data_IF_394799234802
#
_entry.id   IF_394799234802
#
_cell.length_a   1.000
_cell.length_b   1.000
_cell.length_c   1.000
_cell.angle_alpha   90.00
_cell.angle_beta   90.00
_cell.angle_gamma   90.00
#
_symmetry.space_group_name_H-M   'P 1'
#
loop_
_entity.id
_entity.type
_entity.pdbx_description
1 polymer ?
#
# COMPACT_ATOMS: atom_id res chain seq x y z
N UNK A 1 -11.18 3.57 -11.25
CA UNK A 1 -10.84 2.42 -12.39
C UNK A 1 -11.31 1.03 -11.63
N UNK A 2 -12.44 0.60 -10.90
CA UNK A 2 -12.66 -0.39 -10.17
C UNK A 2 -12.32 -0.52 -9.50
N UNK A 3 -11.44 0.18 -8.70
CA UNK A 3 -10.89 -0.14 -7.36
C UNK A 3 -12.26 -1.12 -6.31
N UNK A 4 -12.64 0.16 -5.95
CA UNK A 4 -14.26 -0.07 -5.12
C UNK A 4 -14.80 -1.54 -5.44
N UNK A 5 -14.97 -1.72 -6.36
CA UNK A 5 -15.42 -3.45 -7.04
C UNK A 5 -14.96 -4.35 -5.99
N UNK A 6 -13.43 -3.95 -6.67
CA UNK A 6 -12.10 -5.36 -6.80
C UNK A 6 -12.30 -5.27 -4.83
N UNK A 7 -12.19 -3.89 -4.32
CA UNK A 7 -12.06 -3.93 -2.43
C UNK A 7 -13.49 -4.41 -1.83
N UNK A 8 -14.71 -4.52 -2.44
CA UNK A 8 -15.37 -4.88 -1.88
C UNK A 8 -15.55 -6.28 -1.97
N UNK A 9 -15.36 -6.98 -3.25
CA UNK A 9 -15.49 -8.29 -3.82
C UNK A 9 -14.42 -9.14 -2.30
N UNK A 10 -12.95 -8.58 -2.41
CA UNK A 10 -12.04 -8.90 -1.35
C UNK A 10 -12.44 -8.93 0.52
N UNK A 11 -13.00 -7.89 0.38
CA UNK A 11 -13.32 -7.43 1.71
C UNK A 11 -14.62 -7.98 2.06
N UNK A 12 -15.54 -8.33 1.32
CA UNK A 12 -17.21 -8.91 1.57
C UNK A 12 -17.02 -10.21 2.70
N UNK A 13 -15.92 -11.50 1.96
CA UNK A 13 -15.94 -12.35 2.86
C UNK A 13 -16.02 -12.04 4.51
N UNK A 14 -15.30 -11.36 4.94
CA UNK A 14 -14.90 -10.62 6.38
C UNK A 14 -15.87 -9.83 6.48
N UNK A 15 -16.93 -9.42 6.00
CA UNK A 15 -17.53 -8.03 6.53
C UNK A 15 -19.07 -9.70 6.93
N UNK A 16 -18.93 -10.31 6.17
CA UNK A 16 -20.04 -11.39 6.40
C UNK A 16 -19.81 -12.30 7.30
N UNK A 17 -18.48 -12.37 7.95
CA UNK A 17 -18.25 -13.26 8.86
C UNK A 17 -18.55 -12.77 10.18
N UNK A 18 -18.03 -11.39 10.48
CA UNK A 18 -18.08 -10.29 11.27
C UNK A 18 -19.75 -10.46 11.50
N UNK A 19 -20.56 -10.07 10.44
CA UNK A 19 -22.15 -9.69 10.74
C UNK A 19 -22.92 -10.78 11.16
N UNK A 20 -22.33 -12.02 10.79
CA UNK A 20 -22.92 -13.81 11.29
C UNK A 20 -22.82 -13.94 12.36
N UNK A 21 -21.28 -13.40 13.06
CA UNK A 21 -21.12 -13.68 14.38
C UNK A 21 -21.88 -12.68 15.38
N UNK A 22 -21.40 -11.48 15.58
CA UNK A 22 -22.41 -10.83 15.64
C UNK A 22 -23.75 -11.02 15.89
N UNK A 23 -24.27 -11.45 15.04
CA UNK A 23 -26.27 -11.76 15.05
C UNK A 23 -26.69 -12.96 15.99
N UNK A 24 -25.30 -14.26 15.62
CA UNK A 24 -25.04 -15.29 16.63
C UNK A 24 -25.07 -14.99 18.08
N UNK A 25 -24.34 -13.90 18.79
CA UNK A 25 -24.37 -13.43 19.74
C UNK A 25 -24.89 -12.03 20.31
N UNK A 26 -25.78 -11.67 19.21
CA UNK A 26 -26.35 -10.63 20.46
C UNK A 26 -27.25 -10.29 21.19
N UNK A 27 -27.45 -11.42 21.65
CA UNK A 27 -28.42 -12.04 23.03
C UNK A 27 -27.32 -12.03 24.41
N UNK A 28 -26.11 -12.39 23.85
CA UNK A 28 -25.09 -12.51 24.88
C UNK A 28 -24.48 -11.33 25.05
N UNK A 29 -23.69 -10.20 24.27
CA UNK A 29 -23.81 -9.18 24.54
C UNK A 29 -24.37 -8.16 25.01
N UNK A 30 -25.57 -7.91 24.17
CA UNK A 30 -26.71 -6.88 25.39
C UNK A 30 -27.17 -7.51 26.83
N UNK A 31 -27.10 -8.98 27.09
CA UNK A 31 -27.14 -9.61 28.29
C UNK A 31 -25.92 -9.28 29.11
N UNK A 32 -24.62 -9.55 28.62
CA UNK A 32 -23.93 -8.68 29.46
C UNK A 32 -23.82 -7.22 29.20
N UNK A 33 -24.33 -6.63 29.19
CA UNK A 33 -24.03 -4.84 28.98
C UNK A 33 -25.34 -4.50 30.13
N UNK A 34 -26.51 -5.59 29.82
CA UNK A 34 -27.41 -4.97 31.52
C UNK A 34 -27.26 -5.81 32.18
N UNK A 35 -26.37 -6.65 32.44
CA UNK A 35 -26.29 -6.97 33.76
C UNK A 35 -24.84 -5.96 34.28
N UNK A 36 -23.78 -5.54 33.63
CA UNK A 36 -23.04 -4.48 33.70
C UNK A 36 -23.59 -3.08 34.30
N UNK A 37 -24.44 -2.73 33.21
CA UNK A 37 -25.56 -1.46 34.00
C UNK A 37 -26.02 -1.60 35.13
N UNK A 38 -26.74 -2.94 35.28
CA UNK A 38 -27.43 -2.98 36.72
C UNK A 38 -26.07 -2.97 37.73
N UNK A 39 -25.19 -3.80 37.57
CA UNK A 39 -24.30 -3.62 38.60
C UNK A 39 -23.41 -2.14 38.74
N UNK A 40 -23.05 -1.22 37.68
CA UNK A 40 -22.59 -0.42 37.75
C UNK A 40 -23.49 0.64 38.51
N UNK A 41 -25.36 0.72 38.46
CA UNK A 41 -26.39 1.49 39.79
C UNK A 41 -26.35 1.35 40.91
N UNK A 42 -26.00 -0.26 40.90
CA UNK A 42 -25.92 -0.99 42.21
C UNK A 42 -24.58 -0.32 43.10
N UNK A 43 -23.71 -0.48 42.41
CA UNK A 43 -22.49 0.26 43.07
C UNK A 43 -22.08 1.82 42.81
N UNK A 44 -23.09 2.62 42.24
CA UNK A 44 -22.92 3.73 42.52
C UNK A 44 -24.19 4.15 43.52
N UNK A 45 -25.17 3.55 43.64
CA UNK A 45 -26.26 3.65 44.58
C UNK A 45 -25.39 3.26 46.00
N UNK A 46 -24.71 2.28 46.28
CA UNK A 46 -23.66 2.38 47.39
C UNK A 46 -23.24 3.48 48.03
N UNK A 47 -22.72 3.87 47.10
CA UNK A 47 -21.18 4.83 47.13
C UNK A 47 -22.42 6.23 47.66
N UNK A 48 -23.23 6.48 46.97
CA UNK A 48 -24.03 7.46 47.70
C UNK A 48 -24.95 7.60 48.59
N UNK A 49 -25.40 6.49 49.32
CA UNK A 49 -25.95 5.81 50.52
C UNK A 49 -24.68 6.08 51.54
N UNK A 50 -23.33 5.86 51.23
CA UNK A 50 -22.32 5.32 52.14
C UNK A 50 -22.35 4.35 52.89
N UNK A 51 -22.38 3.46 52.31
CA UNK A 51 -22.51 2.08 52.71
C UNK A 51 -21.04 1.15 52.98
N UNK A 52 -21.26 0.32 53.43
CA UNK A 52 -19.84 -0.50 54.02
C UNK A 52 -19.14 -0.27 53.13
N UNK A 53 -17.66 -0.54 53.30
CA UNK A 53 -16.85 -0.83 52.15
C UNK A 53 -16.37 -2.02 51.50
N UNK A 54 -16.79 -3.04 52.39
CA UNK A 54 -17.08 -4.53 52.30
C UNK A 54 -18.21 -4.31 51.09
N UNK A 55 -18.94 -4.05 51.08
CA UNK A 55 -20.25 -4.33 50.33
C UNK A 55 -19.73 -3.35 48.87
N UNK A 56 -19.23 -2.21 48.99
CA UNK A 56 -18.13 -1.77 47.71
C UNK A 56 -17.67 -2.52 46.84
N UNK A 57 -17.10 -3.57 47.74
CA UNK A 57 -15.52 -4.05 47.02
C UNK A 57 -16.20 -5.62 46.59
N UNK A 58 -17.92 -5.68 47.38
CA UNK A 58 -17.77 -7.23 46.48
C UNK A 58 -18.51 -6.85 45.59
N UNK A 59 -19.38 -5.76 45.25
CA UNK A 59 -20.19 -5.33 43.83
C UNK A 59 -19.00 -5.11 42.79
N UNK A 60 -17.48 -4.50 43.02
CA UNK A 60 -16.45 -4.21 42.18
C UNK A 60 -15.92 -6.09 42.14
N UNK A 61 -16.06 -6.59 42.94
CA UNK A 61 -15.63 -8.16 42.30
C UNK A 61 -16.58 -8.52 41.94
N UNK A 62 -17.87 -8.98 41.93
CA UNK A 62 -18.88 -8.95 40.84
C UNK A 62 -18.70 -8.37 39.60
N UNK A 63 -18.56 -7.44 39.18
CA UNK A 63 -18.17 -6.40 37.89
C UNK A 63 -17.23 -6.96 37.39
N UNK A 64 -15.96 -7.45 38.39
CA UNK A 64 -14.05 -7.93 37.90
C UNK A 64 -14.86 -9.08 37.13
N UNK A 65 -15.75 -9.71 38.13
CA UNK A 65 -15.98 -11.45 37.63
C UNK A 65 -16.32 -11.65 36.07
N UNK A 66 -17.37 -10.17 35.50
CA UNK A 66 -18.07 -10.49 34.35
C UNK A 66 -17.06 -10.61 33.12
N UNK A 67 -17.18 -11.69 32.30
CA UNK A 67 -16.79 -11.59 31.85
C UNK A 67 -16.99 -11.03 30.75
N UNK A 68 -16.62 -10.06 29.52
CA UNK A 68 -16.35 -9.22 28.91
C UNK A 68 -17.36 -9.81 27.17
N UNK A 69 -18.04 -9.80 27.03
CA UNK A 69 -19.23 -10.42 26.01
C UNK A 69 -19.23 -8.88 24.74
N UNK A 70 -18.44 -9.04 23.64
CA UNK A 70 -18.10 -7.94 23.29
C UNK A 70 -18.47 -8.23 21.10
N UNK A 71 -18.54 -6.87 20.75
CA UNK A 71 -18.89 -7.24 19.42
C UNK A 71 -17.62 -7.06 18.41
N UNK A 72 -17.82 -8.49 17.42
CA UNK A 72 -16.44 -8.89 16.51
C UNK A 72 -16.61 -7.47 15.95
N UNK A 73 -15.31 -7.15 15.93
CA UNK A 73 -14.76 -5.45 15.11
C UNK A 73 -13.00 -5.97 14.08
N UNK A 74 -13.55 -6.54 13.07
CA UNK A 74 -12.18 -7.11 12.22
C UNK A 74 -11.19 -6.25 11.58
N UNK A 75 -11.94 -5.11 11.16
CA UNK A 75 -12.11 -3.86 10.13
C UNK A 75 -12.68 -2.35 10.14
N UNK A 76 -11.62 -2.01 9.65
CA UNK A 76 -12.32 -0.23 10.28
C UNK A 76 -11.51 0.08 9.10
N UNK A 77 -12.41 1.56 8.15
CA UNK A 77 -11.41 1.87 7.10
C UNK A 77 -10.73 3.54 7.59
N UNK A 78 -11.54 3.86 8.72
CA UNK A 78 -10.56 5.37 8.84
C UNK A 78 -11.09 5.11 11.03
N UNK A 79 -9.55 5.62 11.22
CA UNK A 79 -9.63 5.89 12.70
C UNK A 79 -8.52 6.61 13.25
N UNK A 80 -8.65 7.55 14.22
CA UNK A 80 -7.85 7.63 15.19
C UNK A 80 -6.78 7.19 15.86
N UNK A 81 -5.62 7.44 16.14
CA UNK A 81 -4.81 6.58 16.96
C UNK A 81 -5.66 6.11 18.34
N UNK A 82 -6.46 6.77 18.65
CA UNK A 82 -6.44 7.10 20.31
C UNK A 82 -7.70 5.59 20.26
N UNK A 83 -8.85 5.69 18.97
CA UNK A 83 -10.00 5.32 19.04
C UNK A 83 -9.40 3.49 18.49
N UNK A 84 -8.57 3.90 17.92
CA UNK A 84 -7.53 2.31 17.31
C UNK A 84 -7.68 2.05 18.25
N UNK A 85 -7.18 2.30 19.72
CA UNK A 85 -5.85 1.78 20.52
C UNK A 85 -6.97 1.00 21.58
N UNK A 86 -8.21 1.58 21.22
CA UNK A 86 -9.16 1.37 22.72
C UNK A 86 -9.80 0.02 21.50
N UNK A 87 -9.91 0.34 20.18
CA UNK A 87 -10.46 -0.84 19.57
C UNK A 87 -9.56 -2.30 19.35
N UNK A 88 -8.48 -2.07 18.99
CA UNK A 88 -7.18 -3.21 19.21
C UNK A 88 -7.25 -3.55 20.65
N UNK A 89 -7.76 -2.70 21.60
CA UNK A 89 -7.57 -3.43 23.08
C UNK A 89 -9.44 -4.23 23.45
N UNK A 90 -9.94 -3.75 22.47
CA UNK A 90 -11.67 -4.81 22.46
C UNK A 90 -11.62 -6.11 21.33
N UNK A 91 -10.61 -6.08 21.02
CA UNK A 91 -10.42 -7.15 19.86
C UNK A 91 -8.86 -7.89 19.74
N UNK A 92 -8.52 -8.30 21.12
CA UNK A 92 -7.37 -8.99 21.51
C UNK A 92 -5.95 -8.71 20.46
N UNK A 93 -6.22 -7.54 20.95
CA UNK A 93 -5.07 -6.60 20.24
C UNK A 93 -4.87 -6.13 18.39
N UNK A 94 -5.97 -7.12 17.73
CA UNK A 94 -5.81 -7.09 16.48
C UNK A 94 -6.64 -6.28 15.40
N UNK A 95 -6.44 -5.12 14.60
CA UNK A 95 -7.06 -4.72 13.84
C UNK A 95 -6.56 -4.88 12.24
N UNK A 96 -7.47 -5.02 11.08
CA UNK A 96 -7.39 -4.52 9.82
C UNK A 96 -7.89 -2.86 9.24
N UNK A 97 -7.19 -2.26 8.75
CA UNK A 97 -7.27 -0.60 8.50
C UNK A 97 -7.63 -1.18 6.76
N UNK A 98 -8.88 -1.13 6.00
CA UNK A 98 -8.95 -1.63 4.80
C UNK A 98 -9.98 -0.51 4.12
N UNK A 99 -9.24 0.04 3.56
CA UNK A 99 -10.12 1.25 3.03
C UNK A 99 -9.91 1.27 1.00
N UNK A 100 -10.99 1.70 0.90
CA UNK A 100 -11.12 1.77 -1.02
C UNK A 100 -10.44 3.18 -1.35
N UNK A 101 -9.91 4.06 0.15
CA UNK A 101 -9.69 5.66 -0.46
C UNK A 101 -8.26 5.67 1.15
N UNK A 102 -7.40 6.56 0.29
CA UNK A 102 -6.73 6.60 0.95
C UNK A 102 -6.58 7.94 2.43
N UNK A 103 -8.02 7.91 2.76
CA UNK A 103 -8.37 9.48 3.74
C UNK A 103 -7.91 9.18 5.06
N UNK A 104 -7.32 7.94 5.40
CA UNK A 104 -6.71 7.15 6.68
C UNK A 104 -5.40 8.32 7.11
N UNK A 105 -4.52 8.11 5.88
CA UNK A 105 -3.56 8.76 5.71
C UNK A 105 -3.36 10.19 6.04
N UNK A 106 -4.65 11.17 6.05
CA UNK A 106 -4.87 12.80 6.47
C UNK A 106 -4.91 12.84 7.83
N UNK A 107 -5.41 11.49 8.81
CA UNK A 107 -5.82 11.26 10.09
C UNK A 107 -4.48 11.31 10.75
N UNK A 108 -3.59 10.08 10.00
CA UNK A 108 -2.52 9.77 10.94
C UNK A 108 -1.29 11.10 10.72
N UNK A 109 -1.41 11.60 9.27
CA UNK A 109 -0.26 12.61 9.42
C UNK A 109 -0.87 14.25 10.57
N UNK A 110 -2.03 14.05 11.02
CA UNK A 110 -2.45 14.89 11.92
C UNK A 110 -3.09 15.97 11.57
N UNK A 111 -3.95 15.64 10.53
CA UNK A 111 -5.25 16.80 9.77
C UNK A 111 -6.23 17.24 10.73
N UNK A 112 -6.89 16.08 12.33
CA UNK A 112 -7.51 16.51 13.00
C UNK A 112 -6.87 16.64 13.89
N UNK A 113 -5.60 16.84 14.60
CA UNK A 113 -4.93 16.88 15.66
C UNK A 113 -3.60 17.97 16.03
N UNK A 114 -4.09 18.82 15.53
CA UNK A 114 -3.24 20.38 15.50
C UNK A 114 -2.04 20.26 15.13
N UNK A 115 -1.48 18.89 14.52
CA UNK A 115 -0.72 18.69 13.21
C UNK A 115 0.61 17.81 14.34
N UNK A 116 -0.28 16.97 15.22
CA UNK A 116 0.71 15.83 16.46
C UNK A 116 0.59 14.83 15.58
N UNK A 117 1.06 14.39 15.20
CA UNK A 117 1.90 12.93 14.03
C UNK A 117 1.95 11.98 15.17
N UNK A 118 0.63 10.86 15.39
CA UNK A 118 0.91 10.12 16.82
C UNK A 118 1.13 8.72 15.56
N UNK A 119 2.57 8.17 15.26
CA UNK A 119 2.81 7.28 14.48
C UNK A 119 2.90 5.74 15.40
N UNK A 120 3.27 5.83 16.92
CA UNK A 120 3.63 4.95 18.14
C UNK A 120 2.81 3.53 17.32
N UNK A 121 1.36 3.63 17.34
CA UNK A 121 0.56 2.42 17.48
C UNK A 121 0.78 1.78 16.26
N UNK A 122 0.67 2.30 15.09
CA UNK A 122 0.60 2.31 13.59
C UNK A 122 2.24 1.07 13.37
N UNK A 123 3.34 1.61 14.23
CA UNK A 123 4.46 1.47 13.96
C UNK A 123 4.47 0.05 14.74
N UNK A 124 4.10 0.06 15.75
CA UNK A 124 4.00 -1.16 17.11
C UNK A 124 3.20 -2.24 16.17
N UNK A 125 1.81 -2.02 15.64
CA UNK A 125 1.09 -2.78 15.25
C UNK A 125 1.89 -3.75 14.08
N UNK A 126 2.53 -2.98 13.52
CA UNK A 126 3.43 -3.33 12.66
C UNK A 126 4.40 -4.72 12.86
N UNK A 127 5.53 -4.25 13.85
CA UNK A 127 6.25 -4.95 14.57
C UNK A 127 5.79 -5.76 15.71
N UNK A 128 4.34 -5.66 16.09
CA UNK A 128 4.03 -6.65 17.54
C UNK A 128 5.02 -6.45 18.45
N UNK A 129 5.37 -5.09 18.77
CA UNK A 129 5.88 -5.05 20.10
C UNK A 129 4.47 -3.78 21.10
N UNK A 130 4.47 -3.90 21.95
CA UNK A 130 3.80 -3.77 23.01
C UNK A 130 3.58 -2.12 23.04
N UNK A 131 2.20 -1.91 23.47
CA UNK A 131 2.17 -0.30 23.26
C UNK A 131 1.70 0.00 24.87
N UNK A 132 1.66 1.17 25.69
CA UNK A 132 1.10 1.51 27.01
C UNK A 132 0.68 3.29 26.05
N UNK A 133 -0.39 3.33 26.39
CA UNK A 133 -0.89 4.86 25.87
C UNK A 133 -1.81 4.98 27.49
N UNK A 134 -0.97 5.85 27.84
CA UNK A 134 -1.29 6.54 28.86
C UNK A 134 -2.72 7.86 28.82
N UNK A 135 -3.65 8.05 29.25
CA UNK A 135 -4.35 9.37 29.18
C UNK A 135 -4.73 9.95 30.58
N UNK A 136 -5.12 10.80 30.76
CA UNK A 136 -5.66 11.97 31.80
C UNK A 136 -7.08 10.84 32.71
N UNK A 137 -7.98 9.74 31.93
CA UNK A 137 -8.93 9.00 32.41
C UNK A 137 -8.97 7.57 32.08
N UNK A 138 -7.57 7.24 31.89
CA UNK A 138 -7.66 5.74 31.73
C UNK A 138 -6.51 5.41 31.36
N UNK A 139 -5.90 4.25 30.70
CA UNK A 139 -4.73 3.84 30.15
C UNK A 139 -5.13 2.40 29.64
N UNK A 140 -4.52 2.13 28.31
CA UNK A 140 -4.37 1.34 26.77
C UNK A 140 -3.51 0.76 26.81
N UNK A 141 -3.42 -0.83 27.24
CA UNK A 141 -2.06 -1.99 27.24
C UNK A 141 -2.41 -2.91 25.47
N UNK A 142 -1.52 -2.17 24.86
CA UNK A 142 -1.76 -3.56 23.80
C UNK A 142 -0.61 -4.57 24.31
N UNK A 143 -0.73 -5.66 24.41
CA UNK A 143 0.42 -6.86 24.90
C UNK A 143 1.16 -7.04 23.63
N UNK A 144 0.61 -7.62 22.50
CA UNK A 144 0.82 -8.10 21.21
C UNK A 144 0.23 -7.24 20.19
N UNK A 145 0.01 -6.17 19.55
CA UNK A 145 -0.86 -5.18 18.85
C UNK A 145 -0.70 -5.83 17.32
N UNK A 146 -1.49 -6.30 16.70
CA UNK A 146 -1.32 -6.61 15.48
C UNK A 146 -2.29 -5.86 14.02
N UNK A 147 -1.52 -5.16 13.39
CA UNK A 147 -2.08 -4.02 12.51
C UNK A 147 -1.95 -4.54 11.26
N UNK A 148 -3.06 -4.69 10.22
CA UNK A 148 -3.04 -4.98 8.81
C UNK A 148 -3.40 -3.54 8.26
N UNK A 149 -2.95 -3.10 6.81
CA UNK A 149 -3.28 -1.91 6.21
C UNK A 149 -3.46 -2.93 4.91
N UNK A 150 -4.70 -2.01 4.17
CA UNK A 150 -5.34 -2.72 2.86
C UNK A 150 -5.73 -1.46 2.37
N UNK A 151 -5.17 -0.59 1.31
CA UNK A 151 -5.55 0.54 1.23
C UNK A 151 -5.31 0.81 -0.71
N UNK A 152 -6.89 1.04 -1.39
CA UNK A 152 -6.58 1.52 -2.65
C UNK A 152 -6.38 2.82 -2.98
N UNK A 153 -5.46 3.79 -2.72
CA UNK A 153 -4.89 5.04 -2.60
C UNK A 153 -5.45 5.28 -4.51
N UNK A 154 -5.89 6.49 -4.33
CA UNK A 154 -5.54 7.28 -6.07
C UNK A 154 -3.92 7.89 -5.65
N UNK A 155 -3.16 7.63 -7.00
CA UNK A 155 -1.68 8.49 -7.19
C UNK A 155 -1.86 9.56 -6.61
N UNK A 156 -2.36 10.60 -6.42
CA UNK A 156 -1.83 11.93 -5.92
C UNK A 156 -1.95 11.80 -4.37
N UNK A 157 -2.64 10.77 -3.70
CA UNK A 157 -2.62 10.53 -2.18
C UNK A 157 -1.19 9.53 -1.77
N UNK A 158 -1.23 8.61 -2.93
CA UNK A 158 0.34 8.00 -2.91
C UNK A 158 1.21 8.94 -2.66
N UNK A 159 1.25 9.60 -3.94
CA UNK A 159 2.71 10.72 -3.52
C UNK A 159 2.64 11.52 -2.55
N UNK A 160 1.62 12.31 -1.77
CA UNK A 160 1.69 13.20 -0.68
C UNK A 160 2.27 11.54 0.34
N UNK A 161 2.01 10.85 0.39
CA UNK A 161 2.64 9.37 1.35
C UNK A 161 3.62 9.37 1.25
N UNK A 162 4.59 9.53 0.40
CA UNK A 162 5.71 8.91 -0.20
C UNK A 162 6.63 10.22 0.13
N UNK A 163 5.99 11.65 -0.06
CA UNK A 163 6.56 13.06 0.32
C UNK A 163 7.02 12.80 1.15
N UNK A 164 6.01 12.66 2.29
CA UNK A 164 5.48 13.01 3.80
C UNK A 164 6.89 12.86 4.88
N UNK A 165 8.02 13.65 5.16
CA UNK A 165 9.12 13.50 5.63
C UNK A 165 8.66 13.07 7.05
N UNK A 166 7.76 13.27 7.75
CA UNK A 166 7.54 12.36 9.08
C UNK A 166 7.73 10.82 8.86
N UNK A 167 6.33 10.47 8.06
CA UNK A 167 6.16 8.85 7.44
C UNK A 167 7.40 8.55 7.11
N UNK A 168 8.10 9.37 6.23
CA UNK A 168 9.86 8.83 5.42
C UNK A 168 10.54 8.41 6.84
N UNK A 169 10.83 9.75 7.59
CA UNK A 169 11.97 9.57 9.04
C UNK A 169 11.72 8.62 10.05
N UNK A 170 10.21 8.34 10.57
CA UNK A 170 9.84 7.06 11.35
C UNK A 170 9.40 6.19 10.88
N UNK A 171 10.18 5.60 9.48
CA UNK A 171 9.64 4.48 8.80
C UNK A 171 8.55 3.94 8.28
N UNK A 172 7.32 4.48 8.54
CA UNK A 172 6.31 4.17 8.33
C UNK A 172 5.90 3.88 6.67
N UNK A 173 6.13 4.77 5.67
CA UNK A 173 6.23 4.22 4.48
C UNK A 173 7.25 2.89 3.55
N UNK A 174 8.23 2.46 4.63
CA UNK A 174 9.27 1.30 4.72
C UNK A 174 8.15 -0.23 4.52
N UNK A 175 7.58 0.62 5.62
CA UNK A 175 6.50 -0.83 5.85
C UNK A 175 5.36 -1.25 5.19
N UNK A 176 4.97 -0.34 3.92
CA UNK A 176 4.27 -0.90 3.11
C UNK A 176 4.63 -1.58 2.32
N UNK A 177 3.69 -2.48 1.26
CA UNK A 177 3.72 -3.32 0.29
C UNK A 177 3.10 -1.93 -0.93
N UNK A 178 3.84 -1.71 -2.23
CA UNK A 178 3.42 -0.80 -3.03
C UNK A 178 2.48 -1.59 -4.39
N UNK A 179 1.98 -1.03 -4.79
CA UNK A 179 1.48 -1.97 -6.20
C UNK A 179 0.53 -1.00 -7.33
N UNK A 180 1.62 -0.55 -8.29
CA UNK A 180 1.06 0.03 -9.27
C UNK A 180 0.73 -0.34 -10.33
N UNK A 181 -0.42 -0.62 -10.65
CA UNK A 181 -0.85 -1.42 -11.87
C UNK A 181 -0.95 -0.46 -12.77
N UNK A 182 -0.59 -1.10 -14.08
CA UNK A 182 -1.15 -0.18 -15.07
C UNK A 182 -2.52 0.16 -15.77
N UNK A 183 -2.87 1.29 -16.04
CA UNK A 183 -4.43 1.96 -16.60
C UNK A 183 -4.71 0.58 -17.79
N UNK A 184 -5.50 0.28 -17.36
CA UNK A 184 -6.63 -0.05 -18.46
C UNK A 184 -7.82 0.30 -19.10
N UNK A 185 -7.49 1.94 -18.83
CA UNK A 185 -8.43 2.94 -19.32
C UNK A 185 -8.51 2.78 -20.87
N UNK A 186 -9.42 2.67 -21.85
CA UNK A 186 -9.73 2.51 -22.72
C UNK A 186 -9.57 1.06 -23.64
N UNK A 187 -9.27 -0.04 -22.27
CA UNK A 187 -9.52 -1.52 -22.71
C UNK A 187 -10.03 -2.38 -21.87
N UNK A 188 -10.93 -1.75 -21.37
CA UNK A 188 -12.14 -2.08 -20.47
C UNK A 188 -13.44 -2.81 -20.85
N UNK A 189 -13.27 -4.22 -20.71
CA UNK A 189 -14.75 -4.90 -22.00
C UNK A 189 -15.43 -4.65 -19.75
N UNK A 190 -17.03 -4.53 -20.71
CA UNK A 190 -18.20 -5.05 -19.97
C UNK A 190 -17.68 -6.33 -19.07
N UNK A 191 -17.32 -6.29 -18.12
CA UNK A 191 -17.56 -7.78 -17.39
C UNK A 191 -18.66 -8.31 -16.86
N UNK A 192 -19.20 -9.32 -17.02
CA UNK A 192 -20.23 -9.81 -16.24
C UNK A 192 -20.16 -10.22 -15.04
N UNK A 193 -21.23 -9.80 -14.05
CA UNK A 193 -21.26 -10.41 -12.69
C UNK A 193 -20.96 -11.66 -12.29
N UNK A 194 -19.50 -11.34 -11.57
CA UNK A 194 -18.85 -12.85 -11.00
C UNK A 194 -19.07 -13.11 -9.57
N UNK A 195 -19.73 -12.44 -9.25
CA UNK A 195 -20.63 -12.67 -7.46
C UNK A 195 -21.16 -13.94 -8.02
N UNK A 196 -21.11 -14.96 -6.90
CA UNK A 196 -21.46 -16.46 -6.94
C UNK A 196 -20.65 -17.54 -7.84
N UNK A 197 -19.44 -17.40 -8.32
CA UNK A 197 -18.75 -17.87 -9.20
C UNK A 197 -18.07 -19.04 -8.26
N UNK A 198 -18.18 -19.92 -8.53
CA UNK A 198 -17.05 -21.52 -7.75
C UNK A 198 -15.99 -20.67 -7.06
N UNK A 199 -15.10 -19.80 -8.20
CA UNK A 199 -13.67 -19.06 -7.21
C UNK A 199 -14.02 -18.18 -6.18
N UNK A 200 -15.28 -17.63 -6.34
CA UNK A 200 -15.79 -16.90 -4.99
C UNK A 200 -16.50 -17.56 -3.85
N UNK A 201 -16.57 -18.59 -4.05
CA UNK A 201 -17.11 -19.68 -2.90
C UNK A 201 -16.32 -20.04 -2.18
N UNK A 202 -15.15 -20.64 -2.92
CA UNK A 202 -13.66 -20.82 -2.58
C UNK A 202 -13.00 -19.91 -1.91
N UNK A 203 -12.94 -18.63 -2.21
CA UNK A 203 -12.19 -17.80 -1.47
C UNK A 203 -13.02 -17.51 -0.44
N UNK A 204 -13.97 -17.52 -0.33
CA UNK A 204 -15.11 -17.29 0.67
C UNK A 204 -14.62 -18.37 2.31
N UNK A 205 -14.76 -19.79 1.47
CA UNK A 205 -14.43 -20.79 2.22
C UNK A 205 -13.25 -20.41 3.22
N UNK A 206 -12.22 -20.26 2.09
CA UNK A 206 -10.59 -19.88 2.61
C UNK A 206 -10.55 -19.01 3.78
N UNK A 207 -11.17 -17.88 3.35
CA UNK A 207 -11.13 -16.38 4.53
C UNK A 207 -12.00 -17.01 5.76
N UNK A 208 -12.97 -17.82 5.50
CA UNK A 208 -13.89 -17.98 6.92
C UNK A 208 -13.19 -19.20 7.74
N UNK A 209 -12.40 -20.24 7.17
CA UNK A 209 -11.26 -21.31 7.51
C UNK A 209 -10.26 -20.63 8.22
N UNK A 210 -9.75 -19.63 7.80
CA UNK A 210 -8.19 -18.41 8.52
C UNK A 210 -9.03 -17.74 9.60
N UNK A 211 -9.79 -17.24 9.31
CA UNK A 211 -10.94 -16.70 10.51
C UNK A 211 -11.25 -17.28 11.89
N UNK A 212 -11.89 -18.71 11.56
CA UNK A 212 -11.88 -19.44 12.36
C UNK A 212 -11.09 -20.42 13.31
N UNK A 213 -9.22 -20.12 12.69
CA UNK A 213 -8.24 -20.28 12.89
C UNK A 213 -8.14 -19.67 14.57
N UNK A 214 -7.77 -20.43 15.58
CA UNK A 214 -7.39 -20.28 17.23
C UNK A 214 -6.04 -19.91 17.44
N UNK A 215 -5.37 -18.45 17.33
CA UNK A 215 -4.00 -18.27 17.48
C UNK A 215 -3.98 -18.88 18.61
N UNK A 216 -2.17 -19.57 18.58
CA UNK A 216 -1.47 -20.13 19.35
C UNK A 216 -0.38 -19.39 19.57
N UNK A 217 -0.60 -18.19 20.40
CA UNK A 217 0.86 -17.40 20.64
C UNK A 217 2.30 -18.11 20.48
N UNK A 218 2.20 -19.19 21.65
CA UNK A 218 3.71 -19.88 21.47
C UNK A 218 4.19 -20.94 20.46
N UNK A 219 3.28 -20.45 19.85
CA UNK A 219 3.09 -21.28 18.10
C UNK A 219 3.78 -20.52 17.33
N UNK A 220 5.28 -21.21 16.97
CA UNK A 220 6.26 -20.99 15.47
C UNK A 220 5.60 -21.55 14.10
N UNK A 221 5.74 -21.78 13.48
CA UNK A 221 5.91 -21.89 11.72
C UNK A 221 7.05 -22.22 11.63
N UNK A 222 7.71 -23.07 11.18
CA UNK A 222 8.99 -23.41 10.86
C UNK A 222 9.25 -23.42 9.80
N UNK A 223 10.40 -23.28 9.02
CA UNK A 223 11.24 -23.37 7.62
C UNK A 223 11.64 -24.88 7.59
N UNK A 224 11.67 -25.52 6.70
CA UNK A 224 11.96 -26.57 6.15
C UNK A 224 13.56 -26.22 5.41
N UNK A 225 14.64 -26.93 6.32
CA UNK A 225 15.65 -26.71 5.27
C UNK A 225 15.92 -25.90 4.03
N UNK A 226 15.00 -26.61 3.12
CA UNK A 226 15.55 -26.05 1.47
C UNK A 226 14.55 -24.54 1.36
N UNK A 227 13.53 -24.54 2.11
CA UNK A 227 13.09 -22.83 2.81
C UNK A 227 14.04 -22.28 3.33
N UNK A 228 14.78 -22.37 4.38
CA UNK A 228 15.58 -21.43 5.21
C UNK A 228 16.84 -21.28 3.89
N UNK A 229 17.51 -22.15 2.71
CA UNK A 229 18.41 -22.15 2.30
C UNK A 229 18.12 -21.04 1.46
N UNK A 230 16.70 -21.69 0.72
CA UNK A 230 16.22 -20.02 -0.50
C UNK A 230 16.18 -18.41 0.03
N UNK A 231 15.51 -18.52 1.44
CA UNK A 231 15.60 -17.09 1.72
C UNK A 231 17.00 -16.79 2.48
N UNK A 232 17.59 -17.33 3.00
CA UNK A 232 19.09 -16.99 3.49
C UNK A 232 19.75 -16.22 1.99
N UNK A 233 19.73 -17.04 0.88
CA UNK A 233 20.22 -16.83 -0.17
C UNK A 233 19.48 -15.49 -0.97
N UNK A 234 18.43 -15.15 -0.91
CA UNK A 234 17.68 -13.88 -1.45
C UNK A 234 17.65 -13.06 -0.03
N UNK A 235 17.76 -12.95 0.89
CA UNK A 235 18.08 -11.99 2.17
C UNK A 235 19.65 -11.60 2.01
N UNK A 236 20.79 -12.57 1.98
CA UNK A 236 22.25 -12.29 1.57
C UNK A 236 21.90 -11.21 0.15
N UNK A 237 21.38 -11.45 -1.02
CA UNK A 237 21.50 -11.29 -2.46
C UNK A 237 21.19 -9.37 -2.18
N UNK A 238 19.84 -9.21 -0.99
CA UNK A 238 19.29 -8.08 -0.94
C UNK A 238 20.46 -7.08 -0.28
N UNK A 239 20.78 -8.18 1.01
CA UNK A 239 21.85 -7.06 1.56
C UNK A 239 22.78 -6.66 1.23
N UNK A 240 23.49 -7.54 -0.22
CA UNK A 240 24.80 -7.26 -0.95
C UNK A 240 24.71 -5.93 -1.71
N UNK A 241 23.16 -5.99 -2.36
CA UNK A 241 22.96 -4.76 -3.08
C UNK A 241 22.18 -3.40 -2.56
N UNK A 242 22.39 -3.79 -1.26
CA UNK A 242 22.41 -2.31 -0.22
C UNK A 242 23.38 -1.86 -0.14
N UNK A 243 24.96 -2.53 -0.49
CA UNK A 243 26.30 -2.07 -0.64
C UNK A 243 26.32 -0.49 -0.93
N UNK A 244 27.56 0.28 -0.62
CA UNK A 244 27.63 1.17 -1.29
C UNK A 244 27.92 1.11 -2.48
N UNK A 245 27.59 1.75 -3.55
CA UNK A 245 27.76 1.65 -5.09
C UNK A 245 27.02 0.77 -6.16
N UNK A 246 26.28 -0.06 -5.15
CA UNK A 246 24.79 -0.89 -5.37
C UNK A 246 23.56 -0.63 -6.07
N UNK A 247 22.92 -1.42 -6.94
CA UNK A 247 21.84 -1.35 -7.14
C UNK A 247 20.55 -0.43 -6.04
N UNK A 248 20.91 -1.09 -4.78
CA UNK A 248 19.35 -0.80 -3.93
C UNK A 248 20.78 0.04 -2.72
N UNK A 249 21.45 0.82 -3.28
CA UNK A 249 22.15 1.35 -1.79
C UNK A 249 21.56 2.88 -2.02
N UNK A 250 20.39 3.96 -2.69
CA UNK A 250 19.29 4.50 -2.47
C UNK A 250 18.26 4.42 -1.76
N UNK A 251 18.24 3.25 -1.69
CA UNK A 251 16.91 2.48 -0.90
C UNK A 251 16.87 1.50 -0.14
N UNK A 252 18.14 1.35 0.87
CA UNK A 252 18.45 0.70 1.88
C UNK A 252 16.89 0.92 2.46
N UNK A 253 16.65 1.88 2.99
CA UNK A 253 15.15 1.63 4.01
C UNK A 253 14.01 0.66 3.74
N UNK A 254 13.95 1.09 2.52
CA UNK A 254 12.61 0.15 1.97
C UNK A 254 12.84 -1.82 1.94
N UNK A 255 14.31 -1.71 1.45
CA UNK A 255 15.05 -3.15 1.18
C UNK A 255 15.23 -3.84 2.40
N UNK A 256 15.91 -3.01 3.14
CA UNK A 256 15.84 -3.66 4.54
C UNK A 256 15.01 -4.20 5.74
N UNK A 257 13.83 -3.80 4.85
CA UNK A 257 12.49 -4.42 5.53
C UNK A 257 11.91 -5.88 4.46
N UNK A 258 12.24 -5.78 3.36
CA UNK A 258 11.56 -6.69 2.81
C UNK A 258 11.87 -7.93 2.96
N UNK A 259 12.94 -8.72 3.39
CA UNK A 259 12.97 -9.71 3.55
C UNK A 259 11.70 -10.74 4.75
N UNK A 260 12.17 -9.68 5.82
CA UNK A 260 10.77 -10.07 6.91
C UNK A 260 9.54 -9.60 6.45
N UNK A 261 9.16 -8.86 5.08
CA UNK A 261 7.83 -8.94 4.78
C UNK A 261 7.84 -10.68 3.69
N UNK A 262 8.68 -10.96 3.43
CA UNK A 262 8.68 -12.02 2.49
C UNK A 262 8.58 -13.28 3.40
N UNK A 263 8.88 -13.32 4.73
CA UNK A 263 8.98 -14.42 5.65
C UNK A 263 7.74 -13.88 5.71
N UNK A 264 6.52 -12.46 6.53
CA UNK A 264 5.36 -13.43 6.66
C UNK A 264 4.35 -13.45 5.50
N UNK A 265 4.79 -12.93 4.21
CA UNK A 265 4.20 -13.55 3.20
C UNK A 265 4.36 -15.30 2.71
N UNK A 266 5.06 -15.73 3.58
CA UNK A 266 5.45 -17.22 3.05
C UNK A 266 4.39 -17.98 4.25
N UNK A 267 4.37 -17.33 5.14
CA UNK A 267 3.49 -17.31 6.59
C UNK A 267 2.09 -17.90 6.11
N UNK A 268 1.27 -16.54 5.46
CA UNK A 268 0.31 -16.21 4.51
C UNK A 268 0.03 -16.81 3.94
N UNK A 269 0.73 -17.58 2.38
CA UNK A 269 0.55 -18.16 1.68
C UNK A 269 0.45 -19.83 1.98
N UNK A 270 1.54 -20.20 3.02
CA UNK A 270 1.62 -21.63 3.89
C UNK A 270 -0.13 -21.84 4.91
N UNK A 271 -0.61 -20.66 5.41
CA UNK A 271 -1.78 -21.06 5.78
C UNK A 271 -2.96 -21.08 4.95
N UNK A 272 -2.81 -20.28 3.63
CA UNK A 272 -3.49 -20.81 2.93
C UNK A 272 -3.89 -22.46 2.53
N UNK A 273 -3.40 -23.05 2.49
CA UNK A 273 -2.85 -24.73 2.23
C UNK A 273 -2.60 -25.39 3.24
N UNK A 274 -1.61 -25.13 4.46
CA UNK A 274 -1.49 -25.68 5.21
C UNK A 274 -1.93 -25.72 6.64
N UNK A 275 -1.48 -26.62 7.37
CA UNK A 275 -1.59 -26.39 8.56
C UNK A 275 -0.50 -25.25 9.57
N UNK A 276 -0.50 -24.90 10.58
CA UNK A 276 0.26 -24.25 10.97
C UNK A 276 1.07 -24.59 12.23
N UNK A 277 1.30 -26.28 12.39
CA UNK A 277 2.18 -26.94 12.70
C UNK A 277 2.71 -27.93 11.68
N UNK A 278 2.62 -27.55 10.14
CA UNK A 278 3.54 -28.17 9.04
C UNK A 278 4.56 -27.09 8.90
N UNK A 279 5.65 -27.32 8.59
CA UNK A 279 6.73 -26.26 8.14
C UNK A 279 6.78 -25.97 6.81
N UNK A 280 7.22 -24.41 6.44
CA UNK A 280 7.24 -24.26 5.18
C UNK A 280 8.32 -24.60 4.37
N UNK A 281 7.18 -25.03 3.31
CA UNK A 281 8.18 -25.82 2.38
C UNK A 281 8.82 -24.83 1.50
N UNK A 282 10.09 -25.41 0.47
CA UNK A 282 10.97 -24.65 -0.72
C UNK A 282 9.76 -23.84 -1.34
N UNK A 283 8.61 -24.43 -1.87
CA UNK A 283 8.02 -24.55 -2.86
C UNK A 283 7.43 -23.04 -2.69
N UNK A 284 6.68 -23.00 -1.43
CA UNK A 284 5.76 -21.87 -0.83
C UNK A 284 7.03 -20.78 -0.58
N UNK A 285 8.20 -20.97 0.13
CA UNK A 285 9.27 -19.73 0.26
C UNK A 285 9.50 -19.24 -1.33
N UNK A 286 9.63 -20.21 -2.17
CA UNK A 286 10.18 -19.66 -3.68
C UNK A 286 8.77 -19.41 -4.10
N UNK A 287 7.19 -18.72 -3.78
CA UNK A 287 6.68 -18.25 -4.52
C UNK A 287 6.54 -17.18 -3.52
N UNK A 288 6.31 -16.96 -2.45
CA UNK A 288 6.48 -15.86 -1.45
C UNK A 288 7.98 -14.82 -2.18
N UNK A 289 9.00 -15.32 -2.41
CA UNK A 289 10.13 -14.36 -2.60
C UNK A 289 9.93 -14.12 -4.26
N UNK A 290 9.36 -14.56 -5.33
CA UNK A 290 9.02 -14.20 -6.73
C UNK A 290 7.77 -13.40 -6.20
N UNK A 291 6.40 -12.87 -5.50
CA UNK A 291 5.73 -11.92 -4.86
C UNK A 291 6.74 -10.51 -4.33
N UNK A 292 7.77 -10.83 -3.62
CA UNK A 292 8.61 -9.86 -2.88
C UNK A 292 9.21 -9.29 -4.02
N UNK A 293 9.69 -9.90 -5.17
CA UNK A 293 10.55 -9.26 -6.03
C UNK A 293 9.64 -8.42 -6.76
N UNK A 294 8.24 -8.50 -7.09
CA UNK A 294 7.24 -8.08 -7.66
C UNK A 294 7.19 -7.07 -6.66
N UNK A 295 7.04 -6.55 -5.90
CA UNK A 295 6.76 -5.68 -4.43
C UNK A 295 8.23 -4.92 -4.98
N UNK A 296 9.30 -5.38 -4.67
CA UNK A 296 10.87 -4.62 -4.78
C UNK A 296 10.46 -3.93 -6.36
N UNK A 297 10.15 -4.42 -7.44
CA UNK A 297 10.44 -3.61 -8.36
C UNK A 297 9.07 -2.47 -8.59
N UNK A 298 7.86 -2.64 -8.18
CA UNK A 298 6.90 -1.87 -7.80
C UNK A 298 7.30 -0.23 -7.25
N UNK A 299 8.30 -0.47 -6.06
CA UNK A 299 8.51 0.25 -5.14
C UNK A 299 9.84 1.22 -5.97
N UNK A 300 10.54 0.33 -6.81
CA UNK A 300 11.70 1.26 -7.24
C UNK A 300 11.01 1.93 -8.48
N UNK A 301 9.76 1.12 -9.46
CA UNK A 301 9.24 1.82 -10.49
C UNK A 301 8.46 3.18 -9.87
N UNK A 302 7.86 3.09 -8.93
CA UNK A 302 7.48 4.14 -7.61
C UNK A 302 8.36 5.53 -7.57
N UNK A 303 9.12 5.16 -6.74
CA UNK A 303 10.46 5.81 -6.64
C UNK A 303 11.11 6.68 -7.83
N UNK A 304 11.17 5.69 -8.86
CA UNK A 304 11.69 6.54 -10.13
C UNK A 304 10.47 7.36 -10.71
N UNK A 305 9.98 7.10 -10.63
CA UNK A 305 8.60 7.93 -11.07
C UNK A 305 8.43 9.01 -10.01
N UNK A 306 8.59 9.35 -9.15
CA UNK A 306 9.07 10.69 -8.61
C UNK A 306 9.98 11.52 -8.61
N UNK A 307 11.12 10.51 -9.90
CA UNK A 307 12.28 11.38 -10.53
C UNK A 307 11.46 11.12 -11.79
N UNK A 308 10.68 10.97 -12.31
CA UNK A 308 9.75 11.83 -13.16
C UNK A 308 9.33 13.49 -12.90
N UNK A 309 9.12 13.58 -12.06
CA UNK A 309 10.45 15.36 -12.16
C UNK A 309 11.54 15.52 -12.39
N UNK A 310 11.93 14.28 -13.69
CA UNK A 310 12.62 14.84 -14.16
C UNK A 310 12.01 15.00 -15.79
N UNK A 311 11.91 16.51 -15.51
CA UNK A 311 11.06 16.63 -16.38
C UNK A 311 11.22 16.42 -17.88
N UNK A 312 12.96 16.35 -18.11
CA UNK A 312 13.51 16.18 -19.74
C UNK A 312 12.75 14.56 -19.78
N UNK A 313 12.66 13.21 -19.14
CA UNK A 313 12.29 12.35 -19.60
C UNK A 313 11.17 12.29 -19.76
N UNK A 314 10.28 12.81 -18.81
CA UNK A 314 8.65 13.35 -19.15
C UNK A 314 8.66 13.89 -20.44
N UNK A 315 9.16 14.75 -20.69
CA UNK A 315 8.91 15.86 -22.73
C UNK A 315 9.67 14.99 -23.32
N UNK A 316 10.98 14.05 -23.34
CA UNK A 316 11.46 13.15 -24.23
C UNK A 316 10.32 12.34 -24.53
N UNK A 317 9.80 11.07 -23.55
CA UNK A 317 8.68 10.02 -23.77
C UNK A 317 7.66 11.12 -24.80
N UNK A 318 6.80 11.87 -24.30
CA UNK A 318 5.93 12.66 -25.06
C UNK A 318 6.28 13.15 -26.34
N UNK A 319 7.34 13.61 -26.91
CA UNK A 319 8.21 13.75 -27.96
C UNK A 319 8.39 12.56 -28.83
N UNK A 320 9.05 11.41 -28.56
CA UNK A 320 8.85 10.35 -28.87
C UNK A 320 6.99 9.74 -29.75
N UNK A 321 6.25 9.70 -28.69
CA UNK A 321 5.09 9.68 -28.41
C UNK A 321 4.71 10.34 -30.08
N UNK A 322 4.67 11.50 -29.89
CA UNK A 322 4.57 12.74 -30.99
C UNK A 322 5.03 12.32 -31.98
N UNK A 323 6.56 11.91 -32.11
CA UNK A 323 7.31 11.38 -33.40
C UNK A 323 6.40 10.53 -34.24
N UNK A 324 5.96 9.34 -33.45
CA UNK A 324 5.25 8.38 -33.90
C UNK A 324 3.91 8.16 -34.51
N UNK A 325 3.27 9.18 -33.40
CA UNK A 325 1.94 9.06 -34.12
C UNK A 325 1.60 9.98 -35.35
N UNK A 326 2.38 10.82 -35.23
CA UNK A 326 2.63 12.30 -36.87
C UNK A 326 3.51 11.41 -38.06
N UNK A 327 4.40 10.24 -37.38
CA UNK A 327 5.43 9.87 -38.67
C UNK A 327 6.33 10.85 -39.22
N UNK A 328 7.08 11.50 -38.04
CA UNK A 328 8.13 12.86 -38.43
C UNK A 328 8.91 13.02 -37.04
N UNK A 329 10.49 13.27 -37.03
CA UNK A 329 11.50 13.08 -36.72
C UNK A 329 12.10 14.46 -35.69
N UNK A 330 10.77 15.62 -36.69
CA UNK A 330 11.21 16.87 -35.92
C UNK A 330 9.84 17.62 -35.50
N UNK A 331 9.97 17.99 -34.26
CA UNK A 331 8.57 18.34 -33.75
C UNK A 331 8.99 19.74 -33.41
N UNK A 332 7.74 20.74 -34.07
CA UNK A 332 8.19 21.75 -32.90
C UNK A 332 8.02 22.55 -31.40
N UNK A 333 8.65 23.72 -30.79
CA UNK A 333 8.25 24.07 -29.51
C UNK A 333 7.05 23.98 -29.28
N UNK A 334 6.01 24.64 -29.81
CA UNK A 334 4.55 24.63 -30.06
C UNK A 334 4.39 22.94 -29.70
N UNK A 335 4.41 22.37 -30.23
CA UNK A 335 3.73 20.82 -30.46
C UNK A 335 4.01 20.14 -28.97
N UNK A 336 5.46 20.53 -28.76
CA UNK A 336 5.87 19.83 -27.21
C UNK A 336 5.38 20.47 -26.38
N UNK A 337 5.11 21.59 -26.34
CA UNK A 337 4.30 22.38 -25.12
C UNK A 337 3.11 22.36 -25.08
N UNK A 338 1.72 21.68 -26.45
CA UNK A 338 1.18 21.36 -26.37
C UNK A 338 0.46 20.20 -25.30
N UNK A 339 1.91 19.02 -25.74
CA UNK A 339 1.65 17.37 -25.33
C UNK A 339 1.92 17.75 -23.96
N UNK A 340 2.58 18.73 -23.19
CA UNK A 340 3.17 18.71 -21.82
C UNK A 340 2.29 19.73 -21.13
N UNK A 341 1.48 20.42 -21.19
CA UNK A 341 0.36 21.31 -20.81
C UNK A 341 0.39 22.04 -19.29
N UNK A 342 0.71 20.69 -18.69
CA UNK A 342 1.31 21.15 -17.34
C UNK A 342 2.51 22.33 -16.89
N UNK A 343 3.32 21.56 -17.46
CA UNK A 343 4.94 22.63 -17.37
C UNK A 343 4.94 24.03 -17.74
N UNK A 344 5.59 24.65 -17.42
CA UNK A 344 5.38 26.35 -17.92
C UNK A 344 6.54 25.84 -19.07
N UNK A 345 6.73 27.23 -19.90
CA UNK A 345 7.56 27.14 -21.09
C UNK A 345 9.13 27.11 -20.64
N UNK A 346 9.33 28.02 -19.14
CA UNK A 346 10.46 27.63 -18.46
C UNK A 346 11.14 26.05 -18.26
N UNK A 347 10.46 25.23 -17.84
CA UNK A 347 10.68 24.09 -17.21
C UNK A 347 10.56 23.42 -18.54
N UNK A 348 9.61 23.51 -19.55
CA UNK A 348 10.23 22.93 -20.85
C UNK A 348 11.71 23.43 -21.60
N UNK A 349 12.01 24.39 -21.75
CA UNK A 349 12.97 24.62 -22.46
C UNK A 349 14.53 24.42 -21.77
N UNK A 350 14.31 24.40 -20.40
CA UNK A 350 15.40 23.25 -19.22
C UNK A 350 15.36 21.87 -19.85
N UNK A 351 13.93 21.39 -19.65
CA UNK A 351 14.67 19.97 -20.23
C UNK A 351 14.84 19.68 -21.45
N UNK A 352 14.46 20.90 -22.26
CA UNK A 352 15.05 20.39 -23.64
C UNK A 352 16.68 20.64 -23.71
N UNK A 353 17.13 21.75 -23.00
CA UNK A 353 18.49 22.02 -23.20
C UNK A 353 19.11 21.00 -22.63
N UNK A 354 18.97 20.03 -21.01
CA UNK A 354 19.30 18.72 -20.65
C UNK A 354 19.19 17.76 -21.82
N UNK A 355 18.09 17.34 -22.52
CA UNK A 355 18.10 16.70 -23.98
C UNK A 355 19.25 16.73 -24.70
N UNK A 356 19.11 18.27 -25.12
CA UNK A 356 20.08 18.22 -26.26
C UNK A 356 21.56 18.17 -25.85
N UNK A 357 22.09 18.63 -24.62
CA UNK A 357 23.35 18.11 -24.03
C UNK A 357 23.52 16.77 -24.13
N UNK A 358 22.96 15.64 -23.35
CA UNK A 358 22.69 14.55 -23.41
C UNK A 358 22.38 13.50 -24.97
N UNK A 359 22.38 14.82 -25.48
CA UNK A 359 22.42 13.89 -27.14
C UNK A 359 20.85 13.36 -27.86
N UNK A 360 19.94 13.31 -27.04
CA UNK A 360 19.02 13.17 -27.14
C UNK A 360 17.89 13.45 -28.19
N UNK A 361 17.86 14.49 -28.27
CA UNK A 361 17.76 15.23 -29.19
C UNK A 361 18.58 16.82 -30.08
N UNK A 362 18.43 17.21 -31.00
CA UNK A 362 19.05 17.97 -31.46
C UNK A 362 17.86 19.18 -31.97
N UNK A 363 18.53 20.44 -31.73
CA UNK A 363 18.30 22.04 -32.13
C UNK A 363 17.98 22.27 -33.24
N UNK A 364 16.82 22.19 -34.18
CA UNK A 364 17.06 22.64 -36.10
C UNK A 364 16.49 23.99 -35.76
N UNK A 365 17.74 24.74 -36.38
CA UNK A 365 17.53 26.31 -36.70
C UNK A 365 16.30 26.37 -37.84
N UNK A 366 15.60 27.78 -37.44
CA UNK A 366 14.89 28.10 -38.56
C UNK A 366 15.18 28.35 -39.90
N UNK A 367 14.73 27.85 -41.03
CA UNK A 367 15.14 28.29 -42.24
C UNK A 367 14.55 29.37 -42.75
N UNK A 368 15.88 30.12 -43.27
CA UNK A 368 15.76 31.48 -43.77
C UNK A 368 14.57 31.66 -45.22
N UNK A 369 13.48 31.80 -44.85
CA UNK A 369 12.51 31.81 -46.20
C UNK A 369 11.63 32.87 -45.39
N UNK A 370 10.88 34.15 -46.27
CA UNK A 370 10.15 34.84 -45.91
C UNK A 370 9.13 35.08 -45.36
N UNK A 371 8.97 35.61 -44.37
CA UNK A 371 7.34 36.22 -43.73
C UNK A 371 6.53 35.27 -42.54
N UNK A 372 7.35 34.31 -42.65
CA UNK A 372 6.19 33.30 -41.04
C UNK A 372 7.37 33.51 -39.84
N UNK A 373 6.58 33.76 -38.30
CA UNK A 373 7.24 33.70 -37.05
C UNK A 373 8.43 32.77 -37.26
N UNK A 374 9.68 32.53 -36.84
CA UNK A 374 10.86 31.86 -36.77
C UNK A 374 9.71 30.69 -35.47
N UNK A 375 10.08 29.33 -36.32
CA UNK A 375 9.34 28.17 -34.87
C UNK A 375 11.15 27.30 -34.65
N UNK A 376 11.00 27.55 -33.39
CA UNK A 376 11.74 26.71 -32.87
C UNK A 376 11.27 24.90 -33.26
N UNK A 377 12.71 24.66 -33.08
CA UNK A 377 12.01 23.04 -33.80
C UNK A 377 13.03 21.87 -33.28
N UNK A 378 12.88 20.67 -32.67
CA UNK A 378 14.16 19.63 -32.38
C UNK A 378 13.97 18.60 -32.95
N UNK A 379 15.17 17.97 -33.77
CA UNK A 379 15.20 16.63 -34.12
C UNK A 379 15.79 15.40 -32.92
N UNK A 380 14.91 14.60 -33.24
CA UNK A 380 14.88 13.46 -32.06
C UNK A 380 15.81 12.55 -32.95
N UNK A 381 16.88 11.80 -31.98
CA UNK A 381 18.05 11.37 -32.50
C UNK A 381 17.40 9.68 -33.10
N UNK A 382 17.34 9.23 -34.28
CA UNK A 382 17.46 8.40 -34.92
C UNK A 382 16.99 6.89 -33.80
N UNK A 383 17.77 6.46 -33.31
CA UNK A 383 18.13 5.26 -32.43
C UNK A 383 16.68 5.16 -31.34
N UNK A 384 16.36 6.30 -31.27
CA UNK A 384 14.91 6.22 -29.94
C UNK A 384 14.10 6.18 -31.11
N UNK A 385 13.51 5.72 -32.56
CA UNK A 385 12.73 5.76 -33.43
C UNK A 385 12.95 4.25 -34.21
N UNK A 386 14.08 3.59 -34.11
CA UNK A 386 13.92 2.21 -34.38
C UNK A 386 13.68 1.04 -34.19
N UNK A 387 13.11 1.00 -32.60
CA UNK A 387 12.56 0.26 -32.03
C UNK A 387 11.39 -0.29 -32.26
N UNK A 388 10.47 0.67 -33.36
CA UNK A 388 9.01 0.55 -33.30
C UNK A 388 8.66 0.04 -34.94
N UNK A 389 8.38 -1.11 -35.11
CA UNK A 389 7.23 -0.88 -36.68
C UNK A 389 6.26 -0.30 -36.34
N UNK A 390 6.29 0.80 -37.40
CA UNK A 390 4.83 1.31 -37.45
C UNK A 390 3.97 0.26 -38.74
N UNK A 391 2.77 -0.14 -38.01
CA UNK A 391 1.89 -1.07 -38.60
C UNK A 391 0.90 -0.07 -39.55
N UNK A 392 1.92 -0.80 -41.06
CA UNK A 392 0.91 0.39 -42.31
C UNK A 392 1.59 0.99 -43.22
N UNK A 393 2.66 0.83 -43.67
CA UNK A 393 3.02 1.42 -44.74
C UNK A 393 3.90 0.30 -45.62
N UNK A 394 3.49 0.07 -46.83
CA UNK A 394 4.26 -0.21 -48.12
C UNK A 394 5.60 0.34 -48.66
N UNK A 395 6.37 -0.31 -48.66
CA UNK A 395 7.75 0.29 -49.26
C UNK A 395 8.13 1.49 -50.28
N UNK A 396 7.34 2.31 -49.78
CA UNK A 396 8.24 3.29 -50.30
C UNK A 396 8.73 4.81 -49.66
N UNK A 397 10.14 4.58 -49.04
CA UNK A 397 11.02 5.31 -48.42
C UNK A 397 12.15 5.53 -49.03
N UNK A 398 12.28 6.97 -49.60
CA UNK A 398 13.94 7.35 -49.96
C UNK A 398 15.21 7.37 -49.13
N UNK A 399 15.66 6.81 -49.26
CA UNK A 399 16.99 5.91 -48.35
C UNK A 399 17.75 7.62 -48.35
N UNK A 400 17.68 8.19 -47.26
CA UNK A 400 19.04 8.87 -46.86
C UNK A 400 20.57 8.29 -46.89
N UNK A 401 21.56 8.52 -47.81
CA UNK A 401 22.34 8.10 -47.94
C UNK A 401 23.30 9.58 -47.17
N UNK A 402 24.19 8.84 -46.10
CA UNK A 402 25.34 9.99 -45.58
C UNK A 402 26.22 10.24 -46.55
N UNK A 403 26.19 11.29 -46.86
CA UNK A 403 27.36 11.99 -47.46
C UNK A 403 28.83 12.50 -46.05
N UNK A 404 29.96 11.90 -46.14
CA UNK A 404 30.74 11.80 -45.94
C UNK A 404 31.33 13.21 -45.04
#
# INVERSE_FOLDING_TARGET
ERKSAVFSAMTSPINKFVNEYNTLHLIDVQTYFNFKKMLDTKLNKAIEKGEDGSVIRDIQMEINALQPVKEMKLITTNVTAEALAAIMSDNNDTMGILSPEGGIFDVISGMYSNSVTNLNIFLSGYDGEPVKIDRKYGSVTLSHPLLTFGICAQPQVLNNVISNQQFIGKGLTQRFLFCLPDSMIGHRKLIQDINGTEVTKKYQELIYRLLNMTPNPDQCIELTCKATDLFTAYADKIEFQMSENEALADYREFFSKLPGKTLRMAGLLHLCEHSPTECISGETMTAAIEISKYYGQQYLKMMCADSYNDTPQFVLDKMIALAKKNCVSVISFRNIKRSVRKLTDEQVRDALEVLTTHKYISYVPPEHNSGNRRKESYALNPILLENSHCPGQSDNCPSIVPTE
#
